data_IF_209443142223
#
_entry.id   IF_209443142223
#
_cell.length_a   1.000
_cell.length_b   1.000
_cell.length_c   1.000
_cell.angle_alpha   90.00
_cell.angle_beta   90.00
_cell.angle_gamma   90.00
#
_symmetry.space_group_name_H-M   'P 1'
#
loop_
_entity.id
_entity.type
_entity.pdbx_description
1 polymer ?
#
# COMPACT_ATOMS: atom_id res chain seq x y z
N UNK A 1 -2.90 3.16 17.84
CA UNK A 1 -2.95 1.30 16.87
C UNK A 1 -3.38 1.98 15.64
N UNK A 2 -2.70 1.95 14.51
CA UNK A 2 -3.72 2.38 12.95
C UNK A 2 -3.83 0.91 12.57
N UNK A 3 -4.94 1.34 12.54
CA UNK A 3 -5.81 -0.04 11.45
C UNK A 3 -5.79 0.14 10.36
N UNK A 4 -6.11 1.14 9.90
CA UNK A 4 -6.22 2.03 8.36
C UNK A 4 -5.23 2.76 7.70
N UNK A 5 -4.40 2.71 6.49
CA UNK A 5 -3.48 3.35 5.88
C UNK A 5 -3.84 3.64 4.03
N UNK A 6 -3.58 5.02 3.65
CA UNK A 6 -3.65 5.26 1.84
C UNK A 6 -2.52 5.95 1.50
N UNK A 7 -2.15 5.14 0.52
CA UNK A 7 -0.98 5.95 -0.16
C UNK A 7 -1.72 6.15 -1.32
N UNK A 8 -1.50 7.67 -1.65
CA UNK A 8 -1.44 8.00 -3.19
C UNK A 8 -0.42 8.04 -4.12
N UNK A 9 -0.34 7.39 -5.06
CA UNK A 9 0.36 7.08 -5.99
C UNK A 9 0.08 7.32 -7.62
N UNK A 10 0.50 7.86 -8.61
CA UNK A 10 0.34 8.34 -9.62
C UNK A 10 0.11 6.82 -10.28
N UNK A 11 0.88 5.50 -10.19
CA UNK A 11 1.40 4.03 -10.46
C UNK A 11 1.04 2.93 -9.65
N UNK A 12 -0.36 2.95 -9.56
CA UNK A 12 -0.75 2.30 -8.39
C UNK A 12 -0.03 0.94 -8.03
N UNK A 13 -0.17 0.18 -9.52
CA UNK A 13 0.35 -1.22 -9.74
C UNK A 13 1.89 -1.58 -9.39
N UNK A 14 2.93 -0.32 -10.11
CA UNK A 14 3.85 0.00 -9.75
C UNK A 14 4.43 -0.12 -8.24
N UNK A 15 3.40 0.68 -7.56
CA UNK A 15 3.57 1.17 -5.49
C UNK A 15 3.70 -0.94 -5.38
N UNK A 16 2.28 -0.86 -5.43
CA UNK A 16 1.81 -2.34 -5.15
C UNK A 16 3.32 -3.55 -5.63
N UNK A 17 3.57 -3.28 -6.56
CA UNK A 17 4.75 -4.00 -6.70
C UNK A 17 5.95 -3.88 -5.57
N UNK A 18 6.24 -2.96 -4.94
CA UNK A 18 7.33 -2.87 -3.96
C UNK A 18 6.94 -3.58 -2.63
N UNK A 19 5.63 -3.08 -2.70
CA UNK A 19 4.76 -3.63 -1.07
C UNK A 19 4.15 -5.48 -1.06
N UNK A 20 4.24 -6.26 -2.52
CA UNK A 20 4.19 -7.52 -2.25
C UNK A 20 4.93 -7.96 -2.33
N UNK A 21 6.66 -7.70 -2.50
CA UNK A 21 7.61 -8.11 -2.13
C UNK A 21 8.17 -8.20 -0.90
N UNK A 22 7.40 -7.31 -0.35
CA UNK A 22 7.27 -7.15 1.48
C UNK A 22 6.27 -7.93 2.39
N UNK A 23 5.24 -8.92 1.28
CA UNK A 23 4.08 -10.34 1.66
C UNK A 23 3.36 -9.58 1.35
N UNK A 24 2.56 -7.78 1.29
CA UNK A 24 1.68 -6.92 1.12
C UNK A 24 0.79 -7.46 -0.53
N UNK A 25 -0.45 -8.56 -0.08
CA UNK A 25 -0.75 -8.73 -1.47
C UNK A 25 -1.97 -8.15 -1.45
N UNK A 26 -1.94 -7.02 -2.83
CA UNK A 26 -3.38 -6.22 -2.66
C UNK A 26 -4.41 -6.69 -3.83
N UNK A 27 -5.28 -6.41 -3.52
CA UNK A 27 -6.47 -7.11 -4.77
C UNK A 27 -7.37 -5.70 -5.18
N UNK A 28 -7.66 -5.57 -6.31
CA UNK A 28 -8.12 -4.45 -7.23
C UNK A 28 -9.78 -4.69 -6.76
N UNK A 29 -9.78 -3.21 -6.18
CA UNK A 29 -11.26 -3.01 -5.90
C UNK A 29 -11.73 -1.88 -6.38
N UNK A 30 -13.32 -1.24 -6.18
CA UNK A 30 -13.70 0.10 -6.59
C UNK A 30 -15.18 0.09 -5.91
N UNK A 31 -14.94 1.52 -5.08
CA UNK A 31 -16.28 1.77 -3.97
C UNK A 31 -16.72 2.61 -5.12
N UNK A 32 -18.25 2.03 -5.33
CA UNK A 32 -19.50 2.51 -5.81
C UNK A 32 -18.68 3.56 -7.30
N UNK A 33 -18.70 4.42 -7.56
CA UNK A 33 -18.62 5.42 -8.76
C UNK A 33 -17.31 6.22 -8.56
N UNK A 34 -16.41 5.61 -6.99
CA UNK A 34 -14.93 6.31 -7.34
C UNK A 34 -14.01 5.37 -7.67
N UNK A 35 -12.83 5.81 -7.76
CA UNK A 35 -11.80 5.42 -8.84
C UNK A 35 -11.43 3.69 -8.28
N UNK A 36 -10.87 3.23 -9.41
CA UNK A 36 -10.42 1.79 -9.14
C UNK A 36 -8.97 1.80 -8.33
N UNK A 37 -8.94 1.11 -7.00
CA UNK A 37 -7.86 1.12 -6.28
C UNK A 37 -7.27 -0.26 -5.74
N UNK A 38 -5.95 -0.35 -5.36
CA UNK A 38 -5.85 -1.42 -4.48
C UNK A 38 -5.69 -1.56 -3.00
N UNK A 39 -6.13 -2.68 -2.85
CA UNK A 39 -6.36 -3.06 -1.46
C UNK A 39 -5.63 -4.26 -0.86
N UNK A 40 -5.09 -4.20 0.11
CA UNK A 40 -4.24 -4.96 0.65
C UNK A 40 -5.13 -5.15 2.48
N UNK A 41 -5.69 -6.39 2.65
CA UNK A 41 -6.44 -6.46 3.93
C UNK A 41 -5.85 -7.96 4.80
N UNK A 42 -5.27 -7.25 6.57
CA UNK A 42 -5.16 -8.39 7.05
C UNK A 42 -5.64 -8.73 8.52
N UNK A 43 -5.25 -9.17 9.28
CA UNK A 43 -6.18 -9.32 10.31
C UNK A 43 -6.77 -7.70 11.15
N UNK A 44 -5.77 -6.89 10.87
CA UNK A 44 -5.29 -5.57 11.62
C UNK A 44 -4.96 -4.19 11.21
N UNK A 45 -5.09 -4.58 9.27
CA UNK A 45 -4.82 -3.38 9.42
C UNK A 45 -5.31 -3.50 7.77
N UNK A 46 -5.52 -2.14 7.15
CA UNK A 46 -5.71 -2.12 6.19
C UNK A 46 -5.44 -1.47 5.48
N UNK A 47 -4.43 -1.90 4.24
CA UNK A 47 -3.58 -0.76 3.55
C UNK A 47 -4.26 -0.36 2.00
N UNK A 48 -4.27 0.60 1.69
CA UNK A 48 -5.23 0.96 0.37
C UNK A 48 -3.86 1.95 -0.61
N UNK A 49 -4.19 1.66 -1.85
CA UNK A 49 -2.89 2.75 -3.11
C UNK A 49 -4.46 3.11 -3.80
N UNK A 50 -4.16 4.12 -3.69
CA UNK A 50 -5.47 4.91 -4.67
C UNK A 50 -4.62 5.63 -5.59
N UNK A 51 -4.98 6.14 -6.62
CA UNK A 51 -4.31 6.85 -7.56
C UNK A 51 -4.27 8.11 -7.61
N UNK A 52 -3.71 8.81 -7.68
CA UNK A 52 -2.89 10.71 -7.33
C UNK A 52 -2.34 10.93 -7.49
N UNK A 53 -1.73 12.47 -7.55
CA UNK A 53 -0.66 13.08 -7.44
C UNK A 53 0.30 12.32 -6.64
N UNK A 54 1.74 12.37 -6.63
CA UNK A 54 2.70 12.21 -5.48
C UNK A 54 2.35 13.46 -4.63
N UNK A 55 2.05 13.04 -4.26
CA UNK A 55 1.71 14.01 -2.50
C UNK A 55 2.55 13.89 -1.54
N UNK A 56 4.04 14.26 -1.27
CA UNK A 56 4.41 13.86 -0.24
C UNK A 56 3.91 14.46 1.03
N UNK A 57 3.76 13.38 1.94
CA UNK A 57 3.71 14.02 2.96
C UNK A 57 4.45 14.00 4.07
N UNK A 58 5.43 15.20 4.28
CA UNK A 58 6.39 15.20 5.04
C UNK A 58 6.00 15.32 6.31
N UNK A 59 7.12 14.63 7.46
CA UNK A 59 7.19 13.98 8.19
C UNK A 59 6.52 12.52 9.21
N UNK A 60 5.79 12.31 7.75
CA UNK A 60 4.82 10.45 7.77
C UNK A 60 5.90 9.47 7.68
N UNK A 61 6.44 8.55 8.22
CA UNK A 61 6.94 7.43 7.86
C UNK A 61 6.38 6.73 8.40
N UNK A 62 5.91 5.24 7.83
CA UNK A 62 5.81 4.14 7.23
C UNK A 62 6.62 2.71 7.73
N UNK A 63 6.33 2.35 9.32
CA UNK A 63 7.28 0.89 9.06
C UNK A 63 6.51 -0.23 8.75
N UNK A 64 7.36 -1.16 8.28
CA UNK A 64 6.39 -2.50 8.48
C UNK A 64 7.66 -3.77 9.26
N UNK A 65 7.22 -4.15 9.78
CA UNK A 65 7.78 -5.33 10.42
C UNK A 65 7.52 -6.49 9.20
N UNK A 66 8.89 -7.10 8.81
CA UNK A 66 9.15 -8.25 8.12
C UNK A 66 9.90 -9.34 8.35
N UNK A 67 9.60 -10.69 7.83
CA UNK A 67 9.86 -11.78 8.39
C UNK A 67 11.17 -11.85 8.36
N UNK A 68 12.13 -11.42 6.59
CA UNK A 68 13.35 -11.28 6.46
C UNK A 68 13.16 -9.69 5.55
N UNK A 69 14.34 -9.44 5.68
CA UNK A 69 14.56 -8.24 4.53
C UNK A 69 15.63 -8.33 3.46
N UNK A 70 16.19 -9.51 3.93
CA UNK A 70 17.40 -9.59 2.89
C UNK A 70 16.73 -10.29 1.72
N UNK A 71 15.63 -10.93 1.37
CA UNK A 71 14.88 -11.57 0.85
C UNK A 71 14.39 -10.50 -0.60
N UNK A 72 14.20 -8.77 -0.04
CA UNK A 72 13.13 -8.05 -0.74
C UNK A 72 14.27 -7.56 -1.48
N UNK A 73 15.79 -7.14 -0.85
CA UNK A 73 16.80 -6.30 -1.41
C UNK A 73 17.66 -7.22 -2.64
N UNK A 74 17.04 -7.54 -3.75
CA UNK A 74 17.76 -7.94 -4.81
C UNK A 74 17.90 -6.78 -5.95
#
# INVERSE_FOLDING_TARGET
MLTFVTFFAQDIERTADVYRLLGLDSISEQHGTGPRHLACVSERLVLEIYPGEDVACPGVMVGLDVADLDQVRT
#
